data_IF_068862266601
#
_entry.id   IF_068862266601
#
_cell.length_a   1.000
_cell.length_b   1.000
_cell.length_c   1.000
_cell.angle_alpha   90.00
_cell.angle_beta   90.00
_cell.angle_gamma   90.00
#
_symmetry.space_group_name_H-M   'P 1'
#
loop_
_entity.id
_entity.type
_entity.pdbx_description
1 polymer ?
#
# COMPACT_ATOMS: atom_id res chain seq x y z
N UNK A 1 -64.89 -34.63 -40.03
CA UNK A 1 -64.91 -33.14 -39.46
C UNK A 1 -64.62 -32.92 -38.11
N UNK A 2 -63.91 -34.53 -37.45
CA UNK A 2 -63.02 -34.25 -36.33
C UNK A 2 -61.49 -34.12 -36.33
N UNK A 3 -61.33 -34.78 -37.02
CA UNK A 3 -59.63 -34.83 -37.32
C UNK A 3 -59.35 -33.74 -37.81
N UNK A 4 -59.73 -32.52 -38.58
CA UNK A 4 -59.34 -31.70 -39.07
C UNK A 4 -59.35 -30.36 -37.32
N UNK A 5 -59.75 -30.37 -36.93
CA UNK A 5 -60.12 -29.35 -35.69
C UNK A 5 -59.07 -29.88 -34.22
N UNK A 6 -58.18 -31.28 -34.64
CA UNK A 6 -57.62 -31.83 -33.43
C UNK A 6 -55.53 -30.95 -34.13
N UNK A 7 -56.21 -31.23 -35.39
CA UNK A 7 -54.69 -31.11 -36.11
C UNK A 7 -54.37 -29.18 -35.80
N UNK A 8 -55.39 -28.60 -35.86
CA UNK A 8 -55.33 -26.92 -35.84
C UNK A 8 -55.18 -26.86 -33.93
N UNK A 9 -55.71 -27.56 -33.35
CA UNK A 9 -55.06 -27.24 -32.00
C UNK A 9 -53.65 -27.56 -31.80
N UNK A 10 -53.25 -28.98 -32.19
CA UNK A 10 -51.99 -29.42 -32.28
C UNK A 10 -51.04 -28.36 -32.56
N UNK A 11 -51.31 -27.86 -33.79
CA UNK A 11 -50.36 -26.76 -34.36
C UNK A 11 -50.28 -26.04 -33.51
N UNK A 12 -51.26 -24.65 -32.93
CA UNK A 12 -51.58 -24.03 -31.81
C UNK A 12 -50.71 -24.25 -30.84
N UNK A 13 -50.54 -25.03 -30.43
CA UNK A 13 -50.28 -25.52 -29.16
C UNK A 13 -48.86 -25.91 -29.31
N UNK A 14 -47.89 -26.36 -30.52
CA UNK A 14 -46.70 -26.14 -31.23
C UNK A 14 -46.21 -25.19 -31.01
N UNK A 15 -46.91 -24.17 -31.74
CA UNK A 15 -46.26 -22.40 -31.91
C UNK A 15 -46.83 -21.88 -30.57
N UNK A 16 -47.53 -22.26 -29.66
CA UNK A 16 -47.48 -21.66 -28.14
C UNK A 16 -46.24 -22.14 -27.70
N UNK A 17 -45.68 -23.48 -27.71
CA UNK A 17 -44.79 -23.97 -27.17
C UNK A 17 -43.74 -23.06 -27.49
N UNK A 18 -43.25 -23.00 -28.91
CA UNK A 18 -42.13 -22.58 -29.05
C UNK A 18 -42.26 -20.94 -29.50
N UNK A 19 -43.27 -20.54 -28.83
CA UNK A 19 -43.25 -19.10 -28.21
C UNK A 19 -42.84 -19.08 -26.98
N UNK A 20 -43.27 -20.11 -25.82
CA UNK A 20 -42.48 -20.17 -24.31
C UNK A 20 -41.10 -20.63 -24.57
N UNK A 21 -41.04 -21.19 -25.42
CA UNK A 21 -39.27 -21.57 -25.50
C UNK A 21 -38.67 -20.20 -25.89
N UNK A 22 -39.26 -19.82 -26.37
CA UNK A 22 -38.06 -18.52 -27.26
C UNK A 22 -38.50 -17.17 -26.13
N UNK A 23 -39.51 -17.06 -25.55
CA UNK A 23 -39.30 -15.89 -24.06
C UNK A 23 -38.43 -16.08 -23.15
N UNK A 24 -38.43 -17.27 -22.62
CA UNK A 24 -37.76 -17.82 -21.77
C UNK A 24 -36.63 -18.29 -21.76
N UNK A 25 -36.30 -17.91 -23.22
CA UNK A 25 -34.56 -18.14 -23.31
C UNK A 25 -33.86 -16.46 -23.33
N UNK A 26 -34.81 -15.59 -23.34
CA UNK A 26 -34.61 -14.21 -23.35
C UNK A 26 -34.33 -13.68 -21.67
N UNK A 27 -34.60 -14.37 -20.99
CA UNK A 27 -35.23 -14.15 -19.21
C UNK A 27 -34.02 -14.48 -18.64
N UNK A 28 -32.77 -15.22 -19.24
CA UNK A 28 -31.68 -15.44 -18.17
C UNK A 28 -30.71 -13.76 -19.00
N UNK A 29 -31.34 -12.54 -18.59
CA UNK A 29 -30.51 -11.50 -18.37
C UNK A 29 -29.42 -11.71 -17.57
N UNK A 30 -28.28 -11.68 -17.32
CA UNK A 30 -27.61 -11.15 -16.51
C UNK A 30 -28.04 -10.01 -15.19
N UNK A 31 -27.89 -10.27 -14.27
CA UNK A 31 -28.69 -9.52 -13.31
C UNK A 31 -27.47 -8.24 -13.48
N UNK A 32 -27.90 -7.07 -13.80
CA UNK A 32 -27.03 -5.64 -13.54
C UNK A 32 -26.64 -5.68 -12.57
N UNK A 33 -25.18 -6.03 -12.90
CA UNK A 33 -24.17 -5.67 -11.45
C UNK A 33 -24.66 -4.43 -10.64
N UNK A 34 -25.20 -4.66 -9.48
CA UNK A 34 -25.77 -3.30 -8.67
C UNK A 34 -24.20 -2.65 -8.18
N UNK A 35 -24.13 -1.24 -9.06
CA UNK A 35 -23.32 -0.30 -8.44
C UNK A 35 -23.91 -0.07 -7.40
N UNK A 36 -22.34 -0.03 -6.18
CA UNK A 36 -22.69 0.64 -4.97
C UNK A 36 -22.06 1.82 -5.22
N UNK A 37 -23.16 3.35 -4.83
CA UNK A 37 -22.55 4.76 -4.73
C UNK A 37 -21.17 4.45 -3.75
N UNK A 38 -20.15 4.71 -3.83
CA UNK A 38 -18.57 5.24 -3.71
C UNK A 38 -18.95 6.28 -2.65
N UNK A 39 -18.54 6.80 -1.29
CA UNK A 39 -18.41 7.81 -0.80
C UNK A 39 -16.95 8.42 -0.44
N UNK A 40 -15.86 7.02 -0.36
CA UNK A 40 -14.45 7.62 -0.55
C UNK A 40 -13.94 6.94 -1.33
N UNK A 41 -14.46 7.01 -2.72
CA UNK A 41 -13.69 6.20 -4.03
C UNK A 41 -12.28 6.70 -4.71
N UNK A 42 -11.92 6.99 -5.50
CA UNK A 42 -11.21 7.72 -6.43
C UNK A 42 -11.80 9.56 -6.54
N UNK A 43 -11.04 10.41 -5.95
CA UNK A 43 -11.26 11.99 -6.03
C UNK A 43 -10.87 12.45 -7.38
N UNK A 44 -9.31 11.76 -7.72
CA UNK A 44 -9.20 12.30 -9.47
C UNK A 44 -9.29 12.06 -10.60
N UNK A 45 -9.84 11.99 -11.58
CA UNK A 45 -9.87 11.56 -12.88
C UNK A 45 -8.80 11.82 -13.54
N UNK A 46 -8.06 10.60 -14.14
CA UNK A 46 -7.00 10.58 -15.14
C UNK A 46 -5.25 11.58 -14.37
N UNK A 47 -4.63 11.90 -14.95
CA UNK A 47 -3.50 12.18 -14.37
C UNK A 47 -3.50 14.33 -13.70
N UNK A 48 -3.35 13.78 -12.70
CA UNK A 48 -3.23 15.58 -12.49
C UNK A 48 -1.94 16.06 -13.05
N UNK A 49 -1.88 16.95 -13.43
CA UNK A 49 -1.61 17.86 -14.99
C UNK A 49 -0.92 19.81 -14.47
N UNK A 50 -1.25 19.52 -12.81
CA UNK A 50 -0.72 20.78 -11.98
C UNK A 50 0.93 20.53 -12.36
N UNK A 51 1.78 21.52 -11.92
CA UNK A 51 3.45 22.03 -12.11
C UNK A 51 3.55 21.26 -10.74
N UNK A 52 3.37 20.94 -9.63
CA UNK A 52 3.50 20.09 -8.81
C UNK A 52 3.64 18.68 -9.15
N UNK A 53 2.55 18.15 -9.80
CA UNK A 53 2.80 16.98 -10.24
C UNK A 53 3.41 16.64 -11.21
N UNK A 54 3.66 17.46 -12.32
CA UNK A 54 4.54 17.72 -13.47
C UNK A 54 5.89 16.87 -12.62
N UNK A 55 6.42 18.29 -11.84
CA UNK A 55 7.51 18.11 -11.33
C UNK A 55 7.81 16.40 -10.57
N UNK A 56 7.20 16.14 -9.67
CA UNK A 56 7.30 14.76 -9.60
C UNK A 56 7.29 14.05 -10.43
N UNK A 57 6.29 14.01 -11.95
CA UNK A 57 6.67 12.88 -12.56
C UNK A 57 7.89 13.33 -12.81
N UNK A 58 8.54 14.47 -13.29
CA UNK A 58 9.62 14.61 -14.24
C UNK A 58 11.11 14.37 -13.43
N UNK A 59 10.83 14.65 -11.94
CA UNK A 59 12.21 14.26 -11.63
C UNK A 59 12.30 12.60 -11.87
N UNK A 60 11.64 11.58 -12.13
CA UNK A 60 11.53 10.60 -12.38
C UNK A 60 12.47 9.63 -11.64
N UNK A 61 13.59 9.56 -11.33
CA UNK A 61 14.96 9.13 -10.07
C UNK A 61 14.66 9.17 -8.88
N UNK A 62 14.34 8.64 -8.10
CA UNK A 62 14.65 9.09 -6.61
C UNK A 62 15.46 8.11 -5.86
N UNK A 63 15.81 8.48 -4.62
CA UNK A 63 16.23 7.31 -3.35
C UNK A 63 15.30 7.61 -2.15
N UNK A 64 15.53 6.02 -2.02
CA UNK A 64 15.03 5.86 -0.53
C UNK A 64 15.80 5.49 0.40
N UNK A 65 15.46 5.82 1.29
CA UNK A 65 16.29 5.89 2.76
C UNK A 65 15.29 5.17 3.16
N UNK A 66 16.10 4.38 4.30
CA UNK A 66 15.27 3.30 5.17
C UNK A 66 16.09 3.80 6.22
N UNK A 67 15.78 3.93 7.59
CA UNK A 67 16.66 4.13 8.61
C UNK A 67 16.22 4.79 9.82
N UNK A 68 15.92 3.91 10.94
CA UNK A 68 15.71 3.25 12.45
C UNK A 68 16.32 2.67 13.06
N UNK A 69 15.63 1.99 14.03
CA UNK A 69 16.12 1.43 15.28
C UNK A 69 16.70 0.28 14.62
N UNK A 70 15.91 -0.57 13.71
CA UNK A 70 16.57 -1.92 12.62
C UNK A 70 18.19 -1.74 12.76
N UNK A 71 18.76 -0.57 12.17
CA UNK A 71 20.06 -0.63 12.12
C UNK A 71 20.98 -0.74 12.70
N UNK A 72 20.43 -0.62 14.32
CA UNK A 72 21.48 -1.05 14.73
C UNK A 72 21.69 -2.40 15.25
N UNK A 73 20.57 -3.58 15.57
CA UNK A 73 20.91 -4.90 15.42
C UNK A 73 20.91 -4.86 13.91
N UNK A 74 20.67 -4.52 12.84
CA UNK A 74 21.31 -5.12 11.95
C UNK A 74 20.72 -6.74 10.92
N UNK A 75 19.77 -6.93 11.57
CA UNK A 75 19.25 -8.06 11.10
C UNK A 75 19.54 -9.59 11.88
N UNK A 76 20.27 -9.32 13.02
CA UNK A 76 20.86 -9.98 14.29
C UNK A 76 20.28 -10.12 15.37
N UNK A 77 19.42 -10.96 16.39
CA UNK A 77 18.71 -10.53 17.47
C UNK A 77 19.94 -11.90 18.34
N UNK A 78 19.98 -11.44 19.45
CA UNK A 78 20.98 -12.62 20.74
C UNK A 78 21.53 -13.29 19.98
N UNK A 79 22.36 -12.97 19.22
CA UNK A 79 23.28 -14.07 18.49
C UNK A 79 23.14 -14.83 17.34
N UNK A 80 21.61 -14.40 16.85
CA UNK A 80 20.75 -15.11 15.93
C UNK A 80 20.67 -14.32 14.56
N UNK A 81 21.12 -14.83 13.29
CA UNK A 81 20.87 -13.85 12.29
C UNK A 81 19.90 -14.20 11.40
N UNK A 82 18.98 -13.25 11.07
CA UNK A 82 17.20 -13.45 10.17
C UNK A 82 17.57 -13.37 8.79
N UNK A 83 17.36 -14.11 7.84
CA UNK A 83 17.35 -13.87 6.81
C UNK A 83 16.32 -12.84 6.28
N UNK A 84 15.22 -12.38 6.72
CA UNK A 84 14.18 -11.67 6.59
C UNK A 84 14.79 -9.87 6.18
N UNK A 85 13.88 -9.15 6.07
CA UNK A 85 14.31 -7.84 5.63
C UNK A 85 14.30 -7.40 7.44
N UNK A 86 15.72 -6.75 7.65
CA UNK A 86 15.85 -6.23 8.67
C UNK A 86 14.71 -5.16 9.55
N UNK A 87 14.41 -4.26 9.05
CA UNK A 87 13.35 -3.16 9.46
C UNK A 87 12.17 -4.29 10.18
N UNK A 88 11.77 -5.32 9.82
CA UNK A 88 11.04 -6.69 10.36
C UNK A 88 11.86 -7.41 11.29
N UNK A 89 12.54 -7.21 11.91
CA UNK A 89 13.29 -8.40 12.82
C UNK A 89 12.80 -7.85 14.33
N UNK A 90 11.88 -7.19 14.86
CA UNK A 90 10.94 -7.34 15.97
C UNK A 90 9.80 -8.14 15.38
N UNK A 91 9.69 -8.08 14.25
CA UNK A 91 8.41 -9.69 14.34
C UNK A 91 9.62 -10.91 14.18
N UNK A 92 10.23 -10.88 13.17
CA UNK A 92 10.85 -12.22 13.09
C UNK A 92 11.59 -12.56 14.46
N UNK A 93 12.27 -12.16 15.38
CA UNK A 93 12.57 -12.52 16.68
C UNK A 93 11.57 -12.16 17.47
N UNK A 94 10.52 -11.93 17.63
CA UNK A 94 9.82 -11.96 18.67
C UNK A 94 9.45 -10.49 19.71
N UNK A 95 10.24 -9.51 19.17
CA UNK A 95 10.67 -8.65 20.62
C UNK A 95 9.21 -7.89 20.98
N UNK A 96 9.44 -8.02 22.18
CA UNK A 96 8.13 -6.86 22.98
C UNK A 96 8.83 -5.22 22.92
N UNK A 97 7.39 -4.87 22.71
CA UNK A 97 7.69 -2.83 22.39
C UNK A 97 8.54 -2.27 22.71
N UNK A 98 8.56 -2.40 24.64
CA UNK A 98 9.01 -1.80 25.18
C UNK A 98 11.07 -2.00 25.13
N UNK A 99 11.32 -3.55 24.96
CA UNK A 99 12.59 -4.12 24.95
C UNK A 99 12.81 -3.60 23.52
N UNK A 100 12.31 -3.34 21.93
CA UNK A 100 13.15 -3.30 21.02
C UNK A 100 13.28 -1.43 21.02
N UNK A 101 12.04 -0.68 21.48
CA UNK A 101 12.59 0.37 21.81
C UNK A 101 13.40 1.49 22.79
N UNK A 102 14.14 0.05 23.31
CA UNK A 102 14.92 1.20 24.21
C UNK A 102 16.54 0.53 23.31
N UNK A 103 16.65 0.24 22.00
CA UNK A 103 17.59 0.78 21.17
C UNK A 103 17.68 1.84 20.90
N UNK A 104 16.41 3.00 21.28
CA UNK A 104 16.79 4.26 21.56
C UNK A 104 17.69 5.16 22.15
N UNK A 105 18.72 4.43 23.37
CA UNK A 105 19.14 4.23 24.09
C UNK A 105 20.54 4.68 23.73
N UNK A 106 20.89 3.43 22.47
CA UNK A 106 22.05 3.21 21.60
C UNK A 106 21.89 4.29 20.35
N UNK A 107 21.16 5.06 20.31
CA UNK A 107 21.03 5.83 18.88
C UNK A 107 21.72 7.26 19.33
N UNK A 108 23.18 6.67 18.19
CA UNK A 108 24.24 8.00 18.56
C UNK A 108 24.93 8.05 17.29
N UNK A 109 24.46 8.18 16.21
CA UNK A 109 25.04 8.30 14.72
C UNK A 109 26.02 9.68 14.71
N UNK A 110 26.99 9.69 15.29
CA UNK A 110 27.96 9.92 15.28
C UNK A 110 28.52 10.92 13.88
N UNK A 111 28.74 9.96 12.65
CA UNK A 111 29.44 9.91 11.41
C UNK A 111 27.93 10.95 10.62
N UNK A 112 26.62 10.87 11.06
CA UNK A 112 25.50 11.72 10.44
C UNK A 112 26.07 12.66 9.98
N UNK A 113 26.30 13.57 8.85
CA UNK A 113 26.31 14.61 8.16
C UNK A 113 25.50 14.65 6.80
N UNK A 114 24.06 15.61 7.29
CA UNK A 114 23.06 15.63 6.05
C UNK A 114 23.48 16.44 5.25
N UNK A 115 24.39 16.97 4.84
CA UNK A 115 25.35 17.88 3.62
C UNK A 115 26.10 16.39 2.80
N UNK A 116 27.17 15.64 3.56
CA UNK A 116 27.34 14.59 2.72
C UNK A 116 25.93 13.38 1.84
N UNK A 117 25.20 13.48 2.92
CA UNK A 117 23.89 12.53 2.46
C UNK A 117 23.42 13.00 1.53
N UNK A 118 23.15 14.66 1.27
CA UNK A 118 22.44 15.05 0.27
C UNK A 118 23.75 15.19 -1.02
N UNK A 119 25.14 15.38 -0.80
CA UNK A 119 25.97 15.25 -1.54
C UNK A 119 26.06 14.12 -2.88
N UNK A 120 26.28 12.63 -1.92
CA UNK A 120 25.86 11.76 -2.17
C UNK A 120 24.49 11.60 -3.09
N UNK A 121 23.21 11.69 -2.85
CA UNK A 121 22.14 11.99 -4.01
C UNK A 121 22.30 12.57 -4.82
N UNK A 122 22.85 13.68 -4.58
CA UNK A 122 23.03 14.60 -6.03
C UNK A 122 24.09 14.25 -6.34
N UNK A 123 25.26 13.03 -6.55
CA UNK A 123 26.43 12.54 -7.37
C UNK A 123 25.64 11.38 -7.81
N UNK A 124 24.70 10.89 -7.21
CA UNK A 124 23.96 9.69 -7.38
C UNK A 124 22.85 9.71 -9.03
N UNK A 125 22.47 11.37 -9.35
CA UNK A 125 21.76 11.99 -10.15
C UNK A 125 20.50 12.20 -9.69
N UNK A 126 19.65 11.48 -8.77
CA UNK A 126 18.79 11.65 -7.73
C UNK A 126 17.99 12.84 -7.90
N UNK A 127 16.70 12.91 -8.41
CA UNK A 127 15.79 14.49 -8.43
C UNK A 127 14.96 14.62 -7.48
N UNK A 128 15.07 13.55 -6.03
CA UNK A 128 14.24 13.42 -5.23
C UNK A 128 14.30 12.19 -3.85
N UNK A 129 14.16 12.69 -2.60
CA UNK A 129 14.84 11.44 -1.65
C UNK A 129 13.19 11.25 -0.93
N UNK A 130 12.99 10.24 -1.12
CA UNK A 130 11.96 9.52 0.19
C UNK A 130 12.69 9.04 1.49
N UNK A 131 12.51 9.47 2.56
CA UNK A 131 12.76 8.99 4.01
C UNK A 131 11.85 8.83 4.46
N UNK A 132 11.91 7.91 5.40
CA UNK A 132 11.20 6.99 6.55
C UNK A 132 11.02 7.88 7.72
N UNK A 133 9.76 8.79 7.69
CA UNK A 133 9.99 9.48 9.05
C UNK A 133 9.47 8.76 10.32
N UNK A 134 8.54 7.57 10.32
CA UNK A 134 8.06 7.12 10.89
C UNK A 134 8.24 5.24 10.34
N UNK A 135 8.86 4.42 10.82
CA UNK A 135 8.61 3.11 9.84
C UNK A 135 7.72 2.55 11.24
N UNK A 136 7.57 1.11 10.77
CA UNK A 136 6.63 0.09 11.54
C UNK A 136 6.67 0.09 13.02
N UNK A 137 8.17 0.33 13.44
CA UNK A 137 8.42 0.02 14.84
C UNK A 137 7.69 1.35 15.55
N UNK A 138 7.25 2.79 14.86
CA UNK A 138 6.96 3.37 15.65
C UNK A 138 8.19 4.76 16.22
N UNK A 139 9.09 4.50 15.52
CA UNK A 139 10.28 5.69 16.49
C UNK A 139 10.68 6.58 14.91
N UNK A 140 10.54 8.13 15.76
CA UNK A 140 10.41 8.72 14.49
C UNK A 140 11.50 9.67 14.48
N UNK A 141 11.92 9.80 13.14
CA UNK A 141 13.15 10.71 12.86
C UNK A 141 12.86 11.94 13.16
N UNK A 142 11.75 12.75 13.39
CA UNK A 142 11.44 14.39 14.06
C UNK A 142 10.87 14.26 15.49
N UNK A 143 11.40 15.55 15.87
CA UNK A 143 11.20 15.39 17.88
C UNK A 143 9.23 15.41 17.83
N UNK A 144 8.51 14.80 17.42
CA UNK A 144 7.02 14.76 17.59
C UNK A 144 6.99 14.64 18.90
N UNK A 145 5.92 15.73 19.43
CA UNK A 145 5.16 16.07 20.34
C UNK A 145 3.94 15.09 21.29
N UNK A 146 3.79 14.48 20.20
CA UNK A 146 3.03 13.01 20.32
C UNK A 146 3.22 11.86 21.03
N UNK A 147 4.28 11.58 20.98
CA UNK A 147 4.85 10.11 21.28
C UNK A 147 6.44 10.63 21.57
N UNK A 148 6.64 9.77 22.93
CA UNK A 148 8.14 9.82 23.04
C UNK A 148 9.15 8.70 22.64
N UNK A 149 8.51 8.18 21.48
CA UNK A 149 9.42 7.18 20.74
C UNK A 149 9.90 7.93 19.77
N UNK A 150 11.06 8.64 19.93
CA UNK A 150 11.61 9.97 18.80
C UNK A 150 12.84 9.86 18.81
N UNK A 151 13.89 10.65 18.05
CA UNK A 151 15.18 11.71 18.09
C UNK A 151 15.66 12.11 19.30
N UNK A 152 14.68 12.86 19.54
CA UNK A 152 14.62 13.71 20.79
C UNK A 152 14.88 13.03 21.98
N UNK A 153 14.80 11.92 22.26
CA UNK A 153 14.50 10.83 23.46
C UNK A 153 15.87 10.20 23.36
N UNK A 154 16.78 10.31 22.64
CA UNK A 154 17.96 9.43 22.07
C UNK A 154 19.21 10.42 22.82
N UNK A 155 20.33 9.84 22.95
CA UNK A 155 21.74 10.20 23.02
C UNK A 155 21.94 11.46 22.13
N UNK A 156 21.64 10.89 20.69
CA UNK A 156 22.18 12.64 19.62
C UNK A 156 21.16 13.49 19.87
N UNK A 157 19.62 13.28 20.34
CA UNK A 157 18.68 14.50 20.61
C UNK A 157 18.78 15.12 19.11
N UNK A 158 19.29 15.03 18.32
CA UNK A 158 19.43 16.44 16.91
C UNK A 158 17.56 15.78 16.09
N UNK A 159 16.83 16.37 15.62
CA UNK A 159 16.20 16.39 14.34
C UNK A 159 17.00 16.14 12.92
N UNK A 160 16.49 14.36 12.72
CA UNK A 160 17.52 13.90 11.54
C UNK A 160 17.14 14.92 10.08
#
# INVERSE_FOLDING_TARGET
MKNTIIYRMKSRLITLLLLLITVSSVAFAQEAKKEIPLKYGATNEGKRQDPAMQKFRDNRLGAFIHWGLYAIPGGEWNGKVYGGAAEWLKSWAKVPADEWLKLMDQWNPTKFDAKKWAKMAKEMGTKYVKITTKHHEGFCLWPSKYTKYTVANTPYKRDI
#
